data_IF_091897779445
#
_entry.id   IF_091897779445
#
_cell.length_a   1.000
_cell.length_b   1.000
_cell.length_c   1.000
_cell.angle_alpha   90.00
_cell.angle_beta   90.00
_cell.angle_gamma   90.00
#
_symmetry.space_group_name_H-M   'P 1'
#
loop_
_entity.id
_entity.type
_entity.pdbx_description
1 polymer ?
#
# COMPACT_ATOMS: atom_id res chain seq x y z
N UNK A 1 2.75 -42.11 -7.97
CA UNK A 1 2.41 -40.15 -7.93
C UNK A 1 1.25 -40.32 -6.70
N UNK A 2 1.02 -39.55 -5.36
CA UNK A 2 -0.30 -40.20 -4.28
C UNK A 2 -1.22 -38.42 -4.91
N UNK A 3 -2.24 -39.33 -5.70
CA UNK A 3 -3.80 -38.48 -6.06
C UNK A 3 -4.45 -37.51 -5.03
N UNK A 4 -4.03 -37.92 -3.80
CA UNK A 4 -4.43 -37.47 -2.90
C UNK A 4 -3.65 -35.88 -2.24
N UNK A 5 -2.21 -35.84 -2.76
CA UNK A 5 -1.16 -34.76 -3.24
C UNK A 5 -2.09 -33.57 -4.49
N UNK A 6 -2.10 -34.02 -5.31
CA UNK A 6 -2.41 -33.51 -6.56
C UNK A 6 -3.99 -33.09 -6.50
N UNK A 7 -5.00 -33.67 -5.77
CA UNK A 7 -5.58 -32.71 -5.42
C UNK A 7 -5.88 -31.58 -4.19
N UNK A 8 -5.17 -31.51 -3.70
CA UNK A 8 -5.09 -30.80 -1.99
C UNK A 8 -4.20 -29.36 -2.54
N UNK A 9 -2.90 -29.68 -3.54
CA UNK A 9 -2.12 -29.38 -3.79
C UNK A 9 -1.87 -28.51 -5.30
N UNK A 10 -2.72 -29.03 -5.93
CA UNK A 10 -2.33 -28.59 -7.83
C UNK A 10 -2.52 -27.56 -8.06
N UNK A 11 -3.21 -26.34 -7.74
CA UNK A 11 -3.70 -25.16 -7.66
C UNK A 11 -2.53 -24.69 -7.54
N UNK A 12 -2.17 -24.58 -6.27
CA UNK A 12 -0.60 -24.10 -5.98
C UNK A 12 0.53 -24.37 -6.10
N UNK A 13 0.69 -25.56 -6.90
CA UNK A 13 1.49 -26.27 -7.27
C UNK A 13 1.69 -25.44 -8.83
N UNK A 14 0.93 -25.38 -9.74
CA UNK A 14 0.73 -25.22 -10.80
C UNK A 14 0.79 -23.34 -10.87
N UNK A 15 0.69 -22.43 -9.90
CA UNK A 15 0.63 -21.15 -10.11
C UNK A 15 2.55 -20.71 -9.62
N UNK A 16 3.08 -22.21 -8.92
CA UNK A 16 4.70 -21.53 -8.77
C UNK A 16 5.16 -22.48 -10.00
N UNK A 17 5.15 -23.38 -10.40
CA UNK A 17 5.56 -24.05 -11.54
C UNK A 17 5.40 -22.43 -12.71
N UNK A 18 4.08 -21.91 -12.60
CA UNK A 18 3.75 -20.84 -13.54
C UNK A 18 5.06 -19.28 -13.31
N UNK A 19 4.77 -19.62 -12.45
CA UNK A 19 5.76 -18.41 -11.70
C UNK A 19 7.46 -18.27 -12.13
N UNK A 20 7.65 -19.71 -11.55
CA UNK A 20 8.84 -20.05 -12.14
C UNK A 20 9.22 -19.98 -13.56
N UNK A 21 8.40 -20.63 -14.09
CA UNK A 21 8.86 -20.07 -15.94
C UNK A 21 8.60 -18.80 -16.11
N UNK A 22 7.53 -18.09 -15.62
CA UNK A 22 7.79 -16.66 -16.14
C UNK A 22 9.13 -16.28 -15.47
N UNK A 23 9.30 -16.31 -14.33
CA UNK A 23 10.62 -15.96 -14.06
C UNK A 23 11.95 -15.95 -14.78
N UNK A 24 11.96 -17.65 -15.61
CA UNK A 24 13.21 -17.68 -16.38
C UNK A 24 12.70 -17.23 -17.91
N UNK A 25 11.82 -17.33 -18.56
CA UNK A 25 11.44 -16.67 -19.50
C UNK A 25 11.84 -14.87 -19.96
N UNK A 26 11.36 -14.39 -18.06
CA UNK A 26 11.94 -12.87 -18.13
C UNK A 26 13.68 -12.58 -18.34
N UNK A 27 14.19 -13.41 -17.56
CA UNK A 27 15.78 -13.86 -17.65
C UNK A 27 16.60 -14.21 -18.68
N UNK A 28 15.58 -14.71 -19.58
CA UNK A 28 16.01 -14.33 -20.83
C UNK A 28 16.46 -13.94 -21.58
N UNK A 29 15.50 -12.81 -21.60
CA UNK A 29 15.31 -11.17 -22.43
C UNK A 29 16.29 -10.21 -22.04
N UNK A 30 16.37 -10.25 -19.71
CA UNK A 30 16.76 -9.36 -19.57
C UNK A 30 18.03 -9.84 -18.70
N UNK A 31 19.55 -10.04 -19.09
CA UNK A 31 20.38 -10.59 -18.60
C UNK A 31 20.49 -9.79 -16.63
N UNK A 32 19.90 -8.55 -16.70
CA UNK A 32 20.07 -8.35 -15.23
C UNK A 32 18.94 -8.15 -14.45
N UNK A 33 17.84 -9.19 -14.73
CA UNK A 33 16.60 -9.67 -13.65
C UNK A 33 17.27 -10.63 -12.57
N UNK A 34 18.32 -11.14 -12.42
CA UNK A 34 18.95 -11.41 -11.08
C UNK A 34 20.15 -11.13 -10.69
N UNK A 35 20.15 -9.81 -10.90
CA UNK A 35 21.39 -8.81 -10.42
C UNK A 35 20.80 -8.23 -9.11
N UNK A 36 21.86 -8.08 -8.07
CA UNK A 36 21.57 -7.06 -6.78
C UNK A 36 20.99 -6.16 -6.68
N UNK A 37 21.20 -5.37 -7.89
CA UNK A 37 20.29 -4.08 -8.22
C UNK A 37 19.20 -3.86 -8.66
N UNK A 38 18.95 -5.08 -9.67
CA UNK A 38 17.15 -5.17 -9.93
C UNK A 38 16.48 -5.95 -8.82
N UNK A 39 17.15 -6.94 -7.91
CA UNK A 39 16.59 -7.21 -6.34
C UNK A 39 16.09 -5.85 -5.44
N UNK A 40 17.01 -4.93 -5.15
CA UNK A 40 16.85 -3.94 -4.98
C UNK A 40 15.63 -3.05 -5.30
N UNK A 41 15.94 -2.76 -6.84
CA UNK A 41 14.84 -1.87 -7.57
C UNK A 41 13.35 -2.70 -7.26
N UNK A 42 13.17 -3.42 -7.27
CA UNK A 42 11.90 -4.73 -6.89
C UNK A 42 11.09 -4.29 -5.66
N UNK A 43 12.18 -4.62 -4.78
CA UNK A 43 12.02 -4.24 -2.94
C UNK A 43 11.68 -2.62 -3.08
N UNK A 44 11.73 -1.52 -3.71
CA UNK A 44 11.53 -0.44 -3.76
C UNK A 44 10.21 -0.18 -4.56
N UNK A 45 9.64 -0.51 -5.47
CA UNK A 45 8.52 -0.82 -6.15
C UNK A 45 7.36 -1.39 -5.80
N UNK A 46 8.05 -2.58 -4.53
CA UNK A 46 7.04 -3.26 -3.96
C UNK A 46 6.53 -2.26 -2.93
N UNK A 47 7.29 -1.16 -2.19
CA UNK A 47 6.92 -0.92 -0.74
C UNK A 47 5.63 -0.33 -0.54
N UNK A 48 5.43 0.57 -1.86
CA UNK A 48 3.92 1.28 -1.53
C UNK A 48 2.98 0.33 -1.80
N UNK A 49 3.22 -0.75 -2.57
CA UNK A 49 2.48 -1.81 -2.67
C UNK A 49 2.07 -2.50 -1.39
N UNK A 50 3.14 -2.84 -1.21
CA UNK A 50 3.17 -3.43 0.84
C UNK A 50 2.36 -2.18 1.61
N UNK A 51 2.74 -1.65 1.85
CA UNK A 51 2.11 -0.60 2.42
C UNK A 51 0.28 -0.96 2.55
N UNK A 52 -0.25 -0.53 1.41
CA UNK A 52 -1.36 -0.40 0.50
C UNK A 52 -2.15 -2.05 1.07
N UNK A 53 -1.53 -2.97 0.81
CA UNK A 53 -1.61 -4.63 1.58
C UNK A 53 -2.05 -4.76 2.98
N UNK A 54 -0.86 -4.20 3.59
CA UNK A 54 -1.42 -4.19 5.06
C UNK A 54 -2.06 -3.61 5.44
N UNK A 55 -2.82 -2.49 5.20
CA UNK A 55 -3.70 -1.72 5.02
C UNK A 55 -4.97 -2.22 4.70
N UNK A 56 -4.99 -2.80 4.02
CA UNK A 56 -6.13 -3.81 3.43
C UNK A 56 -6.73 -5.10 4.19
N UNK A 57 -5.13 -5.43 4.69
CA UNK A 57 -5.28 -6.62 5.56
C UNK A 57 -6.24 -6.57 6.37
N UNK A 58 -5.82 -5.14 7.23
CA UNK A 58 -6.72 -4.76 8.81
C UNK A 58 -8.06 -4.28 8.41
N UNK A 59 -8.61 -3.92 7.22
CA UNK A 59 -10.07 -3.75 6.28
C UNK A 59 -10.45 -5.75 6.57
N UNK A 60 -10.01 -6.13 5.96
CA UNK A 60 -10.25 -7.50 5.85
C UNK A 60 -10.77 -8.32 7.01
N UNK A 61 -9.52 -8.23 7.76
CA UNK A 61 -9.48 -8.80 9.06
C UNK A 61 -10.99 -7.67 10.16
N UNK A 62 -11.29 -7.01 9.68
CA UNK A 62 -13.16 -6.39 10.21
C UNK A 62 -14.30 -6.87 9.81
N UNK A 63 -13.97 -7.90 8.84
CA UNK A 63 -15.02 -8.67 7.81
C UNK A 63 -15.09 -7.49 6.54
N UNK A 64 -14.74 -6.38 6.45
CA UNK A 64 -15.24 -5.05 5.62
C UNK A 64 -14.15 -5.54 4.12
N UNK A 65 -14.27 -4.71 2.90
CA UNK A 65 -13.56 -4.70 1.53
C UNK A 65 -13.85 -3.56 2.03
N UNK A 66 -12.59 -2.68 1.59
CA UNK A 66 -12.24 -1.23 0.48
C UNK A 66 -11.76 -1.42 -0.58
N UNK A 67 -12.22 -0.52 -1.08
CA UNK A 67 -11.90 -0.35 -2.58
C UNK A 67 -11.16 1.37 -2.98
N UNK A 68 -11.52 2.16 -1.89
CA UNK A 68 -11.21 3.67 -1.56
C UNK A 68 -9.78 3.35 -1.85
N UNK A 69 -9.50 2.44 -1.49
CA UNK A 69 -7.57 2.53 -1.44
C UNK A 69 -6.60 3.22 -2.77
N UNK A 70 -7.44 3.27 -3.87
CA UNK A 70 -6.34 3.78 -4.63
C UNK A 70 -7.01 4.96 -5.17
N UNK A 71 -8.33 5.10 -4.80
CA UNK A 71 -8.49 7.05 -4.81
C UNK A 71 -7.93 7.86 -4.18
N UNK A 72 -8.10 7.39 -2.54
CA UNK A 72 -7.04 7.86 -1.52
C UNK A 72 -5.42 8.44 -1.68
N UNK A 73 -4.70 7.17 -1.75
CA UNK A 73 -3.52 7.22 -2.34
C UNK A 73 -2.98 8.33 -3.70
N UNK A 74 -3.96 8.30 -4.69
CA UNK A 74 -3.80 9.51 -5.92
C UNK A 74 -4.25 10.70 -5.15
N UNK A 75 -5.07 11.30 -4.51
CA UNK A 75 -5.24 12.24 -3.41
C UNK A 75 -4.21 12.75 -2.60
N UNK A 76 -4.00 11.67 -1.67
CA UNK A 76 -2.66 11.81 -0.81
C UNK A 76 -1.71 12.45 -1.35
N UNK A 77 -1.48 11.45 -2.83
CA UNK A 77 -0.19 11.65 -3.58
C UNK A 77 -0.18 13.47 -4.12
N UNK A 78 -1.29 13.73 -4.94
CA UNK A 78 -1.47 15.04 -5.08
C UNK A 78 -1.13 16.22 -3.89
N UNK A 79 -1.81 15.99 -2.86
CA UNK A 79 -1.46 16.88 -2.16
C UNK A 79 -0.52 17.06 -1.18
N UNK A 80 0.20 15.79 -1.01
CA UNK A 80 1.77 15.79 -0.70
C UNK A 80 2.48 16.85 -1.84
N UNK A 81 2.94 16.21 -3.38
CA UNK A 81 3.05 16.93 -4.14
C UNK A 81 3.03 18.69 -4.00
N UNK A 82 1.66 18.77 -4.17
CA UNK A 82 1.49 20.46 -3.89
C UNK A 82 1.79 21.38 -2.49
N UNK A 83 1.78 20.38 -1.78
CA UNK A 83 2.35 20.79 -0.52
C UNK A 83 4.00 21.07 -0.07
N UNK A 84 5.02 20.27 -1.22
CA UNK A 84 6.20 19.92 -0.81
C UNK A 84 6.95 21.18 -1.22
N UNK A 85 7.66 22.02 -0.81
CA UNK A 85 8.55 22.40 -0.98
C UNK A 85 9.57 21.69 -0.97
N UNK A 86 9.99 22.11 -2.80
CA UNK A 86 11.56 21.72 -3.32
C UNK A 86 12.67 22.10 -2.88
N UNK A 87 12.48 23.51 -2.61
CA UNK A 87 13.86 23.97 -2.59
C UNK A 87 14.41 23.90 -0.80
N UNK A 88 13.54 23.30 0.07
CA UNK A 88 13.42 23.21 1.19
C UNK A 88 14.41 21.67 1.73
N UNK A 89 15.35 21.43 2.37
CA UNK A 89 15.74 19.97 3.07
C UNK A 89 14.50 19.64 4.11
N UNK A 90 13.81 20.49 4.27
CA UNK A 90 12.65 20.02 5.27
C UNK A 90 11.50 19.92 4.57
N UNK A 91 11.28 20.53 3.36
CA UNK A 91 10.05 20.99 2.70
C UNK A 91 9.28 19.82 2.39
N UNK A 92 9.78 18.56 2.84
CA UNK A 92 8.83 17.03 2.74
C UNK A 92 7.79 17.11 4.29
N UNK A 93 8.30 17.75 5.33
CA UNK A 93 7.22 17.49 6.35
C UNK A 93 6.19 17.77 6.52
N UNK A 94 5.91 19.33 5.72
CA UNK A 94 4.65 19.60 5.88
C UNK A 94 3.92 18.79 4.64
N UNK A 95 4.59 18.23 3.91
CA UNK A 95 3.51 17.66 2.76
C UNK A 95 3.54 16.37 2.78
N UNK A 96 4.25 15.72 3.80
CA UNK A 96 3.61 14.84 4.73
C UNK A 96 2.24 14.81 5.58
N UNK A 97 2.83 15.51 6.19
CA UNK A 97 1.70 15.85 7.27
C UNK A 97 0.00 15.87 6.88
N UNK A 98 0.14 16.88 5.24
CA UNK A 98 -1.10 17.37 4.77
C UNK A 98 -1.67 15.86 3.64
N UNK A 99 -0.89 15.00 3.30
CA UNK A 99 -1.31 13.97 3.35
C UNK A 99 -1.39 12.78 3.87
N UNK A 100 -1.40 12.98 5.61
CA UNK A 100 -1.39 12.49 6.59
C UNK A 100 -2.48 12.94 6.53
N UNK A 101 -3.12 14.05 6.60
CA UNK A 101 -4.86 14.76 7.00
C UNK A 101 -5.83 14.27 6.66
N UNK A 102 -5.24 14.47 4.88
CA UNK A 102 -6.08 14.18 3.92
C UNK A 102 -6.75 12.51 3.68
N UNK A 103 -5.76 11.52 4.14
CA UNK A 103 -5.95 10.24 4.15
C UNK A 103 -6.78 9.78 5.29
N UNK A 104 -6.19 10.52 6.40
CA UNK A 104 -7.70 10.41 8.08
C UNK A 104 -8.69 11.09 7.05
N UNK A 105 -9.37 12.21 6.82
CA UNK A 105 -10.32 12.74 6.46
C UNK A 105 -11.01 11.80 5.64
N UNK A 106 -9.85 11.23 4.41
CA UNK A 106 -11.15 9.97 4.04
C UNK A 106 -11.36 8.91 4.41
N UNK A 107 -10.77 8.28 5.19
CA UNK A 107 -10.76 7.32 5.78
C UNK A 107 -12.45 7.94 7.37
N UNK A 108 -11.99 8.81 7.59
CA UNK A 108 -12.75 9.16 8.78
C UNK A 108 -13.97 9.35 7.82
N UNK A 109 -13.96 9.44 6.95
CA UNK A 109 -15.58 9.91 5.35
C UNK A 109 -15.87 8.44 5.42
N UNK A 110 -14.83 7.47 5.19
CA UNK A 110 -16.02 6.08 4.89
C UNK A 110 -16.25 5.22 6.01
N UNK A 111 -15.75 5.83 7.00
CA UNK A 111 -16.01 5.13 8.28
C UNK A 111 -17.01 5.46 8.46
N UNK A 112 -17.50 6.83 8.89
CA UNK A 112 -18.72 7.27 9.23
C UNK A 112 -19.99 7.02 8.49
N UNK A 113 -20.15 6.76 7.11
CA UNK A 113 -20.70 6.48 5.89
C UNK A 113 -21.02 4.54 6.18
N UNK A 114 -20.42 3.83 6.54
CA UNK A 114 -20.19 2.61 6.65
C UNK A 114 -20.93 2.24 7.86
N UNK A 115 -20.60 2.81 9.63
CA UNK A 115 -20.96 2.82 10.58
C UNK A 115 -22.04 3.41 10.94
N UNK A 116 -22.14 4.73 10.68
CA UNK A 116 -23.45 5.83 11.30
C UNK A 116 -24.04 5.64 10.09
N UNK A 117 -24.11 5.59 8.74
CA UNK A 117 -24.61 5.66 7.43
C UNK A 117 -25.59 4.15 7.41
N UNK A 118 -24.88 2.93 8.09
CA UNK A 118 -24.62 1.47 7.85
C UNK A 118 -25.45 1.09 6.78
N UNK A 119 -24.22 1.51 5.36
CA UNK A 119 -24.23 1.71 3.96
C UNK A 119 -22.89 0.22 4.15
N UNK A 120 -23.55 -0.65 3.01
CA UNK A 120 -22.61 -1.72 2.55
C UNK A 120 -21.04 -1.56 2.46
N UNK A 121 -20.28 -1.53 3.13
CA UNK A 121 -18.70 -1.09 3.21
C UNK A 121 -18.29 -1.20 1.28
N UNK A 122 -18.42 -1.92 0.93
CA UNK A 122 -18.16 -2.34 -0.60
C UNK A 122 -18.90 -0.96 -1.26
N UNK A 123 -19.79 -0.85 -0.82
CA UNK A 123 -21.12 0.91 -2.11
C UNK A 123 -20.49 1.84 -1.82
N UNK A 124 -19.78 2.03 -0.37
CA UNK A 124 -19.34 3.53 -0.06
C UNK A 124 -17.95 3.55 -0.77
N UNK A 125 -16.85 2.41 -0.72
CA UNK A 125 -15.86 2.51 -1.01
C UNK A 125 -15.13 2.66 -2.77
N UNK A 126 -16.49 2.07 -3.38
CA UNK A 126 -16.64 2.08 -4.51
C UNK A 126 -17.30 3.63 -4.84
N UNK A 127 -18.27 4.57 -4.43
CA UNK A 127 -18.27 5.20 -4.88
C UNK A 127 -17.34 6.36 -4.41
N UNK A 128 -16.57 6.28 -3.54
CA UNK A 128 -16.17 7.60 -2.66
C UNK A 128 -14.26 7.25 -3.25
N UNK A 129 -14.06 5.90 -3.98
CA UNK A 129 -13.13 6.31 -5.17
C UNK A 129 -12.90 7.29 -6.34
N UNK A 130 -14.59 7.16 -6.93
CA UNK A 130 -14.68 8.15 -7.85
C UNK A 130 -14.64 9.71 -7.32
N UNK A 131 -14.62 9.63 -5.58
CA UNK A 131 -14.89 11.08 -5.94
C UNK A 131 -13.44 11.54 -5.06
N UNK A 132 -12.57 10.62 -4.87
CA UNK A 132 -11.28 10.81 -4.41
C UNK A 132 -10.57 10.84 -5.56
N UNK A 133 -10.67 10.35 -6.31
CA UNK A 133 -10.13 10.22 -8.13
C UNK A 133 -10.08 12.07 -8.92
N UNK A 134 -11.43 11.92 -8.76
CA UNK A 134 -12.10 13.43 -9.27
C UNK A 134 -11.46 14.10 -8.66
N UNK A 135 -11.40 14.47 -7.10
CA UNK A 135 -10.72 15.44 -6.04
C UNK A 135 -9.09 16.12 -6.69
N UNK A 136 -8.51 14.59 -6.75
CA UNK A 136 -7.34 14.04 -7.30
C UNK A 136 -7.12 15.07 -8.88
N UNK A 137 -7.45 14.39 -9.75
CA UNK A 137 -7.46 15.02 -11.19
C UNK A 137 -8.23 16.72 -11.11
N UNK A 138 -9.23 16.84 -10.28
CA UNK A 138 -9.37 18.61 -9.84
C UNK A 138 -8.23 19.09 -9.75
N UNK A 139 -7.39 19.23 -8.52
CA UNK A 139 -6.20 19.48 -7.90
C UNK A 139 -5.23 19.53 -8.95
N UNK A 140 -4.79 18.55 -9.34
CA UNK A 140 -3.80 17.97 -10.60
C UNK A 140 -4.18 17.70 -11.55
N UNK A 141 -4.17 18.24 -12.67
CA UNK A 141 -5.20 17.89 -14.26
C UNK A 141 -3.91 16.95 -14.98
N UNK A 142 -2.78 17.53 -15.15
CA UNK A 142 -1.82 16.85 -15.39
C UNK A 142 -0.83 16.28 -14.59
N UNK A 143 0.33 15.21 -14.63
CA UNK A 143 1.18 15.04 -13.96
C UNK A 143 2.11 16.28 -13.56
N UNK A 144 2.70 16.10 -12.84
CA UNK A 144 3.69 16.79 -12.40
C UNK A 144 4.38 17.14 -10.99
N UNK A 145 4.94 18.22 -10.59
CA UNK A 145 5.54 18.25 -9.06
C UNK A 145 7.03 17.79 -9.07
N UNK A 146 7.49 18.42 -7.73
CA UNK A 146 8.94 17.80 -7.74
C UNK A 146 9.04 17.54 -6.47
N UNK A 147 10.08 16.53 -6.42
CA UNK A 147 10.43 16.19 -4.58
C UNK A 147 11.95 17.03 -4.44
N UNK A 148 12.18 17.14 -3.38
CA UNK A 148 13.85 17.75 -3.05
C UNK A 148 14.50 16.50 -3.18
N UNK A 149 15.71 16.86 -3.39
CA UNK A 149 16.51 15.72 -4.22
C UNK A 149 17.20 15.24 -2.96
N UNK A 150 17.42 15.75 -1.44
CA UNK A 150 18.09 14.86 -0.42
C UNK A 150 16.95 13.80 -0.09
N UNK A 151 15.42 14.47 -0.29
CA UNK A 151 14.95 13.57 0.44
C UNK A 151 14.58 12.07 -0.54
N UNK A 152 14.54 12.51 -1.76
CA UNK A 152 14.38 11.33 -2.69
C UNK A 152 15.21 10.35 -2.89
N UNK A 153 16.61 10.91 -2.48
CA UNK A 153 18.10 9.89 -1.99
C UNK A 153 17.73 9.41 -1.57
N UNK A 154 17.49 9.91 0.06
CA UNK A 154 17.34 9.18 1.52
C UNK A 154 15.90 8.19 1.36
N UNK A 155 14.78 8.11 0.66
CA UNK A 155 14.32 7.30 0.07
C UNK A 155 14.58 5.86 -0.41
N UNK A 156 15.22 6.40 -1.49
CA UNK A 156 15.82 5.53 -2.70
C UNK A 156 17.18 4.59 -3.10
N UNK A 157 17.99 6.08 -2.29
CA UNK A 157 19.11 5.49 -2.29
C UNK A 157 19.93 5.02 -0.89
N UNK A 158 19.10 5.70 0.40
CA UNK A 158 19.40 5.74 2.03
C UNK A 158 19.71 4.21 2.49
N UNK A 159 21.08 4.05 2.97
CA UNK A 159 21.48 3.01 3.16
C UNK A 159 21.15 1.82 1.86
N UNK A 160 21.59 1.89 0.90
CA UNK A 160 21.51 1.04 0.06
C UNK A 160 20.52 0.42 -0.91
N UNK A 161 19.34 1.66 -0.45
CA UNK A 161 18.01 1.31 -0.74
C UNK A 161 17.04 0.53 -0.02
N UNK A 162 17.80 0.35 1.66
CA UNK A 162 17.02 -0.54 2.39
C UNK A 162 15.64 0.41 3.19
N UNK A 163 16.02 1.53 3.11
CA UNK A 163 14.91 2.63 4.19
C UNK A 163 13.82 2.17 3.78
N UNK A 164 12.92 2.15 2.58
CA UNK A 164 11.80 1.69 3.04
C UNK A 164 11.65 0.23 2.93
N UNK A 165 12.22 -0.83 3.03
CA UNK A 165 11.95 -2.12 3.76
C UNK A 165 12.01 -2.22 5.33
N UNK A 166 12.92 -1.38 5.80
CA UNK A 166 12.80 -0.82 7.24
C UNK A 166 12.14 -0.18 7.75
N UNK A 167 11.76 0.88 6.75
CA UNK A 167 10.40 1.32 7.53
C UNK A 167 8.73 0.72 7.51
N UNK A 168 8.85 -0.51 6.31
CA UNK A 168 7.80 -1.57 6.53
C UNK A 168 7.70 -2.40 7.51
N UNK A 169 8.97 -3.16 7.80
CA UNK A 169 9.42 -3.51 9.00
C UNK A 169 8.81 -2.94 10.42
N UNK A 170 9.18 -1.70 10.50
CA UNK A 170 8.65 -0.83 11.38
C UNK A 170 7.67 -0.91 11.56
N UNK A 171 6.63 -0.38 10.44
CA UNK A 171 5.32 -0.09 10.40
C UNK A 171 4.55 -1.50 11.11
N UNK A 172 5.03 -2.58 10.63
CA UNK A 172 4.36 -4.10 10.10
C UNK A 172 4.54 -4.66 11.94
N UNK A 173 5.62 -4.16 12.62
CA UNK A 173 5.88 -4.40 14.06
C UNK A 173 4.54 -3.70 14.97
N UNK A 174 4.67 -2.32 14.16
CA UNK A 174 3.86 -1.01 15.81
C UNK A 174 2.47 -2.17 14.98
N UNK A 175 1.87 -1.95 13.83
CA UNK A 175 0.48 -2.66 13.37
C UNK A 175 0.34 -3.95 14.37
N UNK A 176 1.11 -4.86 14.58
CA UNK A 176 1.40 -6.20 15.03
C UNK A 176 0.96 -5.70 16.84
N UNK A 177 2.34 -5.03 17.02
CA UNK A 177 2.07 -4.66 18.61
C UNK A 177 0.39 -4.12 18.70
N UNK A 178 0.06 -3.04 18.17
CA UNK A 178 -1.39 -2.55 18.42
C UNK A 178 -2.40 -3.67 18.29
N UNK A 179 -2.18 -4.15 17.43
CA UNK A 179 -3.37 -5.81 17.46
C UNK A 179 -2.95 -6.66 18.65
N UNK A 180 -2.01 -6.75 18.81
CA UNK A 180 -2.18 -7.59 20.28
C UNK A 180 -2.49 -7.05 21.41
N UNK A 181 -1.95 -5.66 21.93
CA UNK A 181 -1.93 -4.88 23.17
C UNK A 181 -3.16 -4.70 23.38
N UNK A 182 -4.03 -3.79 21.97
CA UNK A 182 -4.81 -3.44 22.17
C UNK A 182 -6.64 -3.76 22.35
N UNK A 183 -7.70 -3.52 23.08
CA UNK A 183 -9.00 -3.87 23.00
C UNK A 183 -9.59 -4.33 21.18
N UNK A 184 -9.25 -2.92 20.86
CA UNK A 184 -9.54 -3.24 19.31
C UNK A 184 -8.68 -4.26 18.33
N UNK A 185 -7.59 -4.04 18.73
CA UNK A 185 -6.98 -5.09 17.84
C UNK A 185 -7.13 -6.86 18.29
N UNK A 186 -7.83 -7.03 19.75
CA UNK A 186 -8.05 -8.15 20.11
C UNK A 186 -9.63 -8.57 19.50
N UNK A 187 -10.38 -7.56 19.54
CA UNK A 187 -11.90 -7.80 19.18
C UNK A 187 -11.75 -8.08 17.35
N UNK A 188 -10.48 -7.38 16.76
CA UNK A 188 -10.79 -7.45 15.68
C UNK A 188 -9.97 -9.21 14.76
N UNK A 189 -9.67 -9.78 15.42
CA UNK A 189 -8.80 -10.90 15.33
C UNK A 189 -9.69 -11.89 15.96
N UNK A 190 -10.30 -11.74 17.11
CA UNK A 190 -11.64 -12.38 17.43
C UNK A 190 -12.85 -12.74 16.69
N UNK A 191 -13.12 -11.75 16.27
CA UNK A 191 -14.05 -12.12 14.85
C UNK A 191 -13.47 -12.89 13.88
N UNK A 192 -12.31 -12.37 13.27
CA UNK A 192 -11.80 -13.82 12.14
C UNK A 192 -11.59 -15.20 12.69
N UNK A 193 -12.13 -15.40 13.61
CA UNK A 193 -11.83 -17.23 14.42
C UNK A 193 -13.81 -17.32 13.90
N UNK A 194 -14.41 -16.61 14.36
CA UNK A 194 -15.90 -16.68 14.09
C UNK A 194 -16.36 -17.29 12.82
#
# INVERSE_FOLDING_TARGET
MNKNFWHKHGHTVIIYVFLAALMVFVSIFNKDFFTLGNFKNLLRSSFPLLMAALGQTLIILTGGIDLSLGGIVALCNVVCVMSMNPDSAWGFVPALGAAAAVGLACGAVNGVLVTKGRLAPIIVTIATTAVFDGMALLLMPNPGGSVHKAFAKFLTRGYSGAVPFLLFILILCLVRSLANSTPYGKAQIGRAHV
#
